data_IF_674628773379
#
_entry.id   IF_674628773379
#
_cell.length_a   1.000
_cell.length_b   1.000
_cell.length_c   1.000
_cell.angle_alpha   90.00
_cell.angle_beta   90.00
_cell.angle_gamma   90.00
#
_symmetry.space_group_name_H-M   'P 1'
#
loop_
_entity.id
_entity.type
_entity.pdbx_description
1 polymer ?
#
# COMPACT_ATOMS: atom_id res chain seq x y z
N UNK A 1 12.41 32.55 13.16
CA UNK A 1 11.42 31.65 12.46
C UNK A 1 11.31 30.32 12.72
N UNK A 2 10.35 29.57 14.07
CA UNK A 2 10.10 28.37 14.56
C UNK A 2 10.41 27.70 12.91
N UNK A 3 11.55 27.10 12.61
CA UNK A 3 11.03 25.62 12.04
C UNK A 3 10.08 24.42 12.64
N UNK A 4 9.18 24.46 12.29
CA UNK A 4 7.78 23.15 13.34
C UNK A 4 8.49 21.87 12.79
N UNK A 5 9.15 20.90 13.65
CA UNK A 5 10.11 19.74 13.33
C UNK A 5 8.63 18.49 13.17
N UNK A 6 7.67 19.03 12.17
CA UNK A 6 6.61 18.20 12.15
C UNK A 6 7.05 16.78 11.33
N UNK A 7 6.57 15.93 12.28
CA UNK A 7 6.89 14.06 11.46
C UNK A 7 5.57 14.49 10.73
N UNK A 8 6.25 13.85 9.47
CA UNK A 8 5.15 13.58 8.43
C UNK A 8 5.03 12.26 7.85
N UNK A 9 3.82 11.79 7.61
CA UNK A 9 3.51 10.25 7.30
C UNK A 9 3.54 10.00 6.20
N UNK A 10 3.95 8.89 5.36
CA UNK A 10 3.91 8.16 3.98
C UNK A 10 3.72 7.41 4.22
N UNK A 11 2.11 6.88 3.18
CA UNK A 11 1.84 5.91 3.08
C UNK A 11 2.06 5.57 1.41
N UNK A 12 1.80 3.48 2.11
CA UNK A 12 1.85 3.18 0.85
C UNK A 12 0.72 1.96 0.66
N UNK A 13 0.13 2.17 -0.15
CA UNK A 13 -0.84 0.96 -0.23
C UNK A 13 -0.33 -0.10 -1.26
N UNK A 14 -0.60 -1.16 -1.15
CA UNK A 14 -0.09 -2.54 -2.33
C UNK A 14 -1.44 -3.26 -2.25
N UNK A 15 -1.44 -3.29 -3.22
CA UNK A 15 -2.75 -4.88 -4.01
C UNK A 15 -1.61 -5.65 -4.53
N UNK A 16 -1.98 -6.55 -3.66
CA UNK A 16 -1.14 -8.50 -3.66
C UNK A 16 -2.09 -9.02 -4.48
N UNK A 17 -1.15 -10.18 -5.08
CA UNK A 17 -2.14 -11.02 -5.93
C UNK A 17 -3.11 -12.01 -5.16
N UNK A 18 -2.84 -12.05 -3.90
CA UNK A 18 -3.39 -12.70 -2.91
C UNK A 18 -3.06 -12.42 -1.41
N UNK A 19 -4.27 -12.74 -0.86
CA UNK A 19 -4.07 -12.12 0.97
C UNK A 19 -2.50 -12.55 1.37
N UNK A 20 -1.90 -13.22 1.05
CA UNK A 20 -0.13 -13.24 1.23
C UNK A 20 -0.14 -11.96 1.46
N UNK A 21 1.31 -11.57 2.80
CA UNK A 21 1.95 -10.15 2.38
C UNK A 21 2.89 -10.55 1.53
N UNK A 22 3.65 -11.93 1.26
CA UNK A 22 4.84 -12.46 0.56
C UNK A 22 4.19 -12.35 -0.66
N UNK A 23 3.04 -12.19 -1.43
CA UNK A 23 2.37 -12.37 -2.94
C UNK A 23 2.68 -11.16 -3.69
N UNK A 24 3.00 -11.34 -4.73
CA UNK A 24 3.23 -10.42 -5.80
C UNK A 24 2.17 -9.35 -5.62
N UNK A 25 2.82 -7.79 -6.11
CA UNK A 25 2.36 -6.71 -6.01
C UNK A 25 1.75 -6.72 -7.32
N UNK A 26 0.71 -6.31 -7.94
CA UNK A 26 0.04 -6.22 -8.91
C UNK A 26 -1.13 -4.43 -8.62
N UNK A 27 -0.69 -3.76 -7.93
CA UNK A 27 -1.13 -2.64 -8.00
C UNK A 27 -0.52 -1.84 -7.00
N UNK A 28 -0.34 -0.41 -6.68
CA UNK A 28 0.32 0.33 -5.79
C UNK A 28 -0.30 1.83 -6.24
N UNK A 29 -0.26 2.08 -4.81
CA UNK A 29 -0.05 4.34 -4.42
C UNK A 29 0.87 4.42 -3.45
N UNK A 30 1.34 5.40 -3.57
CA UNK A 30 2.77 5.57 -2.28
C UNK A 30 2.33 7.28 -2.34
N UNK A 31 1.72 7.76 -1.40
CA UNK A 31 1.74 9.35 -0.51
C UNK A 31 2.83 9.72 0.30
N UNK A 32 3.53 10.77 -0.16
CA UNK A 32 4.95 11.22 0.13
C UNK A 32 4.30 12.22 1.54
N UNK A 33 3.14 12.22 1.96
CA UNK A 33 2.94 13.79 2.74
C UNK A 33 3.57 15.16 2.76
N UNK A 34 3.77 15.24 1.22
CA UNK A 34 4.73 16.91 1.28
C UNK A 34 3.17 17.69 0.42
N UNK A 35 2.45 17.13 -0.23
CA UNK A 35 1.12 17.30 -0.96
C UNK A 35 1.95 18.07 -2.15
N UNK A 36 3.19 17.31 -2.78
CA UNK A 36 3.38 18.42 -3.95
C UNK A 36 3.35 17.01 -5.23
N UNK A 37 2.69 16.25 -4.68
CA UNK A 37 2.37 15.07 -5.44
C UNK A 37 0.85 14.49 -5.47
N UNK A 38 0.29 14.44 -6.43
CA UNK A 38 -0.63 13.66 -6.82
C UNK A 38 -0.98 12.33 -7.14
N UNK A 39 -0.24 11.02 -6.69
CA UNK A 39 -0.14 9.89 -7.33
C UNK A 39 -1.76 9.13 -7.24
N UNK A 40 -1.76 8.87 -8.95
CA UNK A 40 -2.44 7.34 -8.89
C UNK A 40 -1.99 5.96 -8.88
N UNK A 41 -3.35 5.38 -8.58
CA UNK A 41 -2.56 3.79 -9.47
C UNK A 41 -2.19 3.75 -10.33
N UNK A 42 -1.15 2.59 -10.69
CA UNK A 42 -0.57 3.47 -12.26
C UNK A 42 0.47 4.26 -12.56
N UNK A 43 0.81 5.14 -11.83
CA UNK A 43 1.75 6.28 -12.23
C UNK A 43 3.17 5.51 -13.03
N UNK A 44 3.39 3.75 -12.08
CA UNK A 44 4.88 3.58 -13.19
C UNK A 44 4.22 2.24 -13.45
N UNK A 45 5.68 1.84 -14.45
CA UNK A 45 4.59 0.01 -14.37
C UNK A 45 5.45 -0.86 -13.36
N UNK A 46 6.47 -0.16 -12.82
CA UNK A 46 7.27 -0.97 -11.65
C UNK A 46 6.58 -0.42 -10.39
N UNK A 47 6.33 -1.71 -9.67
CA UNK A 47 5.97 -1.45 -8.29
C UNK A 47 7.46 -1.10 -7.56
N UNK A 48 7.12 -0.19 -6.13
CA UNK A 48 8.43 -0.07 -5.33
C UNK A 48 9.01 -1.10 -4.89
N UNK A 49 8.57 -1.67 -4.71
CA UNK A 49 8.55 -3.46 -3.91
C UNK A 49 8.14 -4.53 -4.57
N UNK A 50 8.71 -5.52 -4.74
CA UNK A 50 7.99 -6.60 -5.33
C UNK A 50 6.59 -7.49 -4.69
N UNK A 51 7.41 -7.47 -3.00
CA UNK A 51 6.40 -8.05 -2.08
C UNK A 51 5.80 -6.69 -1.00
N UNK A 52 4.90 -7.15 0.04
CA UNK A 52 4.72 -6.24 1.05
C UNK A 52 5.49 -6.52 2.42
N UNK A 53 6.26 -7.81 2.28
CA UNK A 53 7.27 -8.44 2.71
C UNK A 53 8.48 -7.56 2.59
N UNK A 54 9.21 -7.15 1.60
CA UNK A 54 9.74 -6.22 1.10
C UNK A 54 9.84 -5.08 1.66
N UNK A 55 8.61 -4.44 1.82
CA UNK A 55 8.21 -3.42 2.24
C UNK A 55 8.56 -3.06 3.75
N UNK A 56 8.27 -4.45 4.67
CA UNK A 56 8.29 -4.02 6.19
C UNK A 56 9.90 -4.29 6.15
N UNK A 57 10.75 -4.91 5.25
CA UNK A 57 12.51 -4.98 5.56
C UNK A 57 12.62 -3.65 5.23
N UNK A 58 12.16 -2.81 4.17
CA UNK A 58 12.60 -1.46 4.32
C UNK A 58 11.83 -0.76 5.12
N UNK A 59 11.64 -0.80 5.92
CA UNK A 59 11.19 -0.14 7.73
C UNK A 59 9.70 0.58 7.98
N UNK A 60 8.73 0.48 6.55
CA UNK A 60 8.03 0.53 6.43
C UNK A 60 6.50 -0.52 7.95
N UNK A 61 5.80 0.26 8.48
CA UNK A 61 4.91 -0.71 9.23
C UNK A 61 3.49 -0.95 8.56
N UNK A 62 3.10 -1.77 8.46
CA UNK A 62 1.97 -2.42 8.58
C UNK A 62 0.61 -2.12 9.57
N UNK A 63 -0.41 -0.99 8.85
CA UNK A 63 -1.22 -0.90 9.05
C UNK A 63 -3.02 -1.62 8.97
N UNK A 64 -2.91 -2.15 7.76
CA UNK A 64 -3.82 -2.93 7.95
C UNK A 64 -3.53 -3.87 6.47
N UNK A 65 -4.42 -4.97 6.97
CA UNK A 65 -3.77 -6.16 5.58
C UNK A 65 -5.55 -6.97 5.31
N UNK A 66 -4.99 -7.40 4.00
CA UNK A 66 -6.30 -7.94 3.25
C UNK A 66 -6.81 -8.93 3.98
N UNK A 67 -8.05 -8.93 4.69
CA UNK A 67 -8.71 -9.78 5.13
C UNK A 67 -9.45 -11.05 4.27
N UNK A 68 -9.42 -11.79 5.10
CA UNK A 68 -10.04 -13.43 4.42
C UNK A 68 -11.54 -12.91 4.13
N UNK A 69 -12.13 -12.55 4.07
CA UNK A 69 -13.43 -12.43 3.71
C UNK A 69 -14.24 -13.12 2.57
N UNK A 70 -15.08 -14.25 2.62
CA UNK A 70 -15.62 -15.16 1.93
C UNK A 70 -16.34 -14.06 1.20
N UNK A 71 -16.90 -14.59 -0.38
CA UNK A 71 -17.19 -14.15 -1.55
C UNK A 71 -19.04 -14.45 -1.20
N UNK A 72 -19.75 -13.53 -1.54
CA UNK A 72 -21.30 -13.67 -1.17
C UNK A 72 -21.54 -14.73 -1.76
N UNK A 73 -22.84 -15.58 -1.91
CA UNK A 73 -22.86 -16.72 -2.91
C UNK A 73 -23.76 -16.46 -4.02
N UNK A 74 -22.87 -16.96 -4.75
CA UNK A 74 -23.36 -16.50 -6.30
C UNK A 74 -22.54 -15.66 -7.10
N UNK A 75 -21.03 -14.77 -6.08
CA UNK A 75 -20.57 -14.39 -6.80
C UNK A 75 -19.48 -15.00 -6.57
N UNK A 76 -18.81 -16.03 -6.78
CA UNK A 76 -17.41 -17.02 -6.42
C UNK A 76 -17.09 -17.05 -7.83
N UNK A 77 -17.69 -16.45 -9.21
CA UNK A 77 -16.45 -16.65 -10.69
C UNK A 77 -16.31 -15.25 -10.79
N UNK A 78 -16.93 -13.55 -9.98
CA UNK A 78 -16.49 -12.42 -10.01
C UNK A 78 -15.29 -12.21 -9.86
N UNK A 79 -14.70 -11.41 -10.48
CA UNK A 79 -13.31 -10.81 -10.50
C UNK A 79 -13.57 -9.32 -10.38
N UNK A 80 -13.45 -8.60 -8.91
CA UNK A 80 -13.41 -7.74 -8.52
C UNK A 80 -11.56 -7.30 -8.69
N UNK A 81 -11.52 -5.95 -8.95
CA UNK A 81 -10.28 -5.27 -9.31
C UNK A 81 -9.65 -4.99 -7.79
N UNK A 82 -8.13 -5.47 -7.75
CA UNK A 82 -6.82 -5.19 -6.56
C UNK A 82 -8.00 -5.43 -4.86
N UNK A 83 -8.33 -7.27 -5.18
CA UNK A 83 -9.07 -7.41 -3.41
C UNK A 83 -8.70 -7.89 -2.61
N UNK A 84 -6.99 -7.64 -2.67
CA UNK A 84 -5.89 -7.93 -1.70
C UNK A 84 -5.27 -6.32 -1.37
N UNK A 85 -5.74 -5.76 -0.53
CA UNK A 85 -5.07 -4.45 -0.12
C UNK A 85 -4.51 -4.38 1.48
N UNK A 86 -3.14 -3.85 1.26
CA UNK A 86 -2.43 -3.39 2.49
C UNK A 86 -2.04 -1.79 2.46
N UNK A 87 -2.14 -1.91 3.91
CA UNK A 87 -1.78 -0.45 4.18
C UNK A 87 -0.31 -0.23 5.03
N UNK A 88 0.57 0.50 4.36
CA UNK A 88 1.67 0.72 5.46
C UNK A 88 1.66 1.99 5.66
N UNK A 89 2.26 2.28 6.65
CA UNK A 89 3.09 3.73 6.96
C UNK A 89 4.59 3.90 7.40
N UNK A 90 5.15 5.25 6.88
CA UNK A 90 6.14 5.24 7.40
C UNK A 90 6.50 6.76 7.63
N UNK A 91 6.82 7.12 9.10
CA UNK A 91 7.35 8.47 9.64
C UNK A 91 8.52 8.87 9.27
N UNK A 92 8.42 9.92 8.80
CA UNK A 92 9.79 10.61 8.25
C UNK A 92 9.51 12.37 9.07
N UNK A 93 11.35 12.94 9.28
CA UNK A 93 11.29 14.00 9.69
C UNK A 93 11.28 15.18 8.55
N UNK A 94 10.71 16.54 9.25
CA UNK A 94 10.64 17.18 8.08
C UNK A 94 12.04 17.74 7.76
#
# INVERSE_FOLDING_TARGET
MTTSNTVRQQVLVLYLNTSALDSPVVGWARYDGTGATRPTTGDSDEPPYETGVSALEDGWRLIQAAQLIPPYPGAEHETSFLKHEFFFEKLVGA
#
